data_IF_662689545279
#
_entry.id   IF_662689545279
#
_cell.length_a   1.000
_cell.length_b   1.000
_cell.length_c   1.000
_cell.angle_alpha   90.00
_cell.angle_beta   90.00
_cell.angle_gamma   90.00
#
_symmetry.space_group_name_H-M   'P 1'
#
loop_
_entity.id
_entity.type
_entity.pdbx_description
1 polymer ?
#
# COMPACT_ATOMS: atom_id res chain seq x y z
N UNK A 1 -8.82 4.89 -7.71
CA UNK A 1 -8.66 5.14 -8.20
C UNK A 1 -10.17 5.55 -8.96
N UNK A 2 -10.14 7.15 -9.20
CA UNK A 2 -11.24 7.67 -9.52
C UNK A 2 -11.82 7.70 -11.00
N UNK A 3 -12.38 6.90 -11.25
CA UNK A 3 -12.41 7.01 -12.82
C UNK A 3 -13.03 8.20 -13.25
N UNK A 4 -14.13 9.32 -12.39
CA UNK A 4 -14.12 10.30 -12.81
C UNK A 4 -13.39 11.02 -13.02
N UNK A 5 -12.13 10.95 -12.49
CA UNK A 5 -11.19 12.36 -12.32
C UNK A 5 -10.45 11.98 -14.00
N UNK A 6 -10.22 11.00 -14.47
CA UNK A 6 -9.96 10.16 -15.64
C UNK A 6 -10.61 10.62 -16.94
N UNK A 7 -12.10 10.63 -16.73
CA UNK A 7 -12.92 11.35 -17.62
C UNK A 7 -12.67 12.52 -17.90
N UNK A 8 -12.35 13.02 -16.55
CA UNK A 8 -12.41 14.83 -16.96
C UNK A 8 -11.11 15.10 -17.47
N UNK A 9 -10.35 14.84 -17.57
CA UNK A 9 -8.79 14.76 -18.33
C UNK A 9 -8.64 14.73 -19.83
N UNK A 10 -9.38 13.56 -19.94
CA UNK A 10 -9.84 13.02 -21.30
C UNK A 10 -10.44 14.21 -22.13
N UNK A 11 -11.62 14.28 -21.52
CA UNK A 11 -13.11 15.78 -22.10
C UNK A 11 -11.81 17.48 -21.96
N UNK A 12 -10.97 17.39 -21.42
CA UNK A 12 -10.82 18.40 -21.25
C UNK A 12 -9.70 18.54 -22.44
N UNK A 13 -8.79 17.19 -22.54
CA UNK A 13 -7.52 17.18 -23.71
C UNK A 13 -7.97 16.95 -24.80
N UNK A 14 -9.30 16.27 -25.60
CA UNK A 14 -10.03 16.72 -26.25
C UNK A 14 -10.56 18.06 -26.43
N UNK A 15 -11.20 18.63 -25.95
CA UNK A 15 -11.18 20.42 -25.84
C UNK A 15 -10.12 20.88 -26.41
N UNK A 16 -8.80 21.30 -25.81
CA UNK A 16 -7.27 21.23 -25.57
C UNK A 16 -6.94 20.94 -27.02
N UNK A 17 -7.37 19.72 -27.88
CA UNK A 17 -6.86 19.13 -28.72
C UNK A 17 -8.01 19.71 -30.16
N UNK A 18 -8.80 20.74 -30.18
CA UNK A 18 -9.87 21.02 -30.69
C UNK A 18 -9.22 22.48 -31.25
N UNK A 19 -8.52 23.05 -30.76
CA UNK A 19 -7.74 24.50 -30.37
C UNK A 19 -6.40 24.30 -30.76
N UNK A 20 -5.51 23.31 -30.64
CA UNK A 20 -4.33 23.04 -30.99
C UNK A 20 -3.77 23.20 -32.80
N UNK A 21 -3.04 24.50 -32.50
CA UNK A 21 -2.88 24.21 -34.36
C UNK A 21 -2.48 23.53 -34.93
N UNK A 22 -2.93 23.23 -36.37
CA UNK A 22 -2.18 21.86 -36.79
C UNK A 22 -0.85 22.14 -37.57
N UNK A 23 0.20 21.35 -37.28
CA UNK A 23 1.64 21.51 -37.81
C UNK A 23 0.95 21.22 -39.44
N UNK A 24 1.09 22.26 -40.26
CA UNK A 24 1.51 22.04 -41.68
C UNK A 24 2.72 22.41 -42.06
N UNK A 25 2.95 22.04 -43.38
CA UNK A 25 4.25 22.39 -44.29
C UNK A 25 3.13 23.37 -45.02
N UNK A 26 3.71 24.52 -45.16
CA UNK A 26 3.09 25.52 -46.33
C UNK A 26 4.69 24.90 -47.46
N UNK A 27 3.90 25.19 -48.35
CA UNK A 27 4.61 25.38 -49.88
C UNK A 27 5.21 26.60 -50.09
N UNK A 28 6.64 26.87 -50.13
CA UNK A 28 6.88 28.29 -50.30
C UNK A 28 6.69 28.71 -51.82
N UNK A 29 6.86 29.72 -52.06
CA UNK A 29 7.30 30.39 -53.87
C UNK A 29 7.91 29.43 -54.40
N UNK A 30 9.43 29.20 -53.69
CA UNK A 30 10.08 28.62 -54.30
C UNK A 30 10.31 27.02 -54.44
N UNK A 31 9.09 26.56 -53.55
CA UNK A 31 8.87 25.06 -54.01
C UNK A 31 9.43 24.58 -52.31
N UNK A 32 9.72 25.41 -51.84
CA UNK A 32 10.48 24.29 -50.26
C UNK A 32 9.55 24.57 -49.26
N UNK A 33 9.36 23.70 -48.32
CA UNK A 33 8.73 22.91 -47.36
C UNK A 33 8.89 23.64 -46.09
N UNK A 34 8.67 24.99 -45.37
CA UNK A 34 8.51 25.33 -44.27
C UNK A 34 7.89 25.00 -43.35
N UNK A 35 8.04 24.57 -41.98
CA UNK A 35 7.61 24.09 -40.78
C UNK A 35 6.80 25.06 -40.15
N UNK A 36 5.85 24.88 -39.92
CA UNK A 36 4.81 25.98 -39.23
C UNK A 36 3.44 25.80 -38.43
N UNK A 37 2.88 26.72 -38.20
CA UNK A 37 1.36 26.60 -37.61
C UNK A 37 0.34 27.55 -37.64
N UNK A 38 -0.81 27.67 -37.90
CA UNK A 38 -2.14 28.02 -37.75
C UNK A 38 -2.40 28.96 -36.49
N UNK A 39 -2.24 30.16 -35.64
CA UNK A 39 -2.27 30.49 -34.78
C UNK A 39 -3.83 30.73 -34.49
N UNK A 40 -4.82 30.90 -32.90
CA UNK A 40 -5.83 30.79 -33.40
C UNK A 40 -7.00 32.38 -33.43
N UNK A 41 -6.14 33.47 -34.51
CA UNK A 41 -6.85 33.83 -35.17
C UNK A 41 -6.45 33.16 -37.10
N UNK A 42 -5.72 32.17 -37.03
CA UNK A 42 -5.84 31.64 -38.49
C UNK A 42 -4.28 32.37 -39.20
N UNK A 43 -3.59 32.91 -38.63
CA UNK A 43 -2.22 33.23 -39.14
C UNK A 43 -1.30 32.20 -39.22
N UNK A 44 -0.29 32.31 -40.36
CA UNK A 44 0.82 31.01 -40.42
C UNK A 44 1.83 31.75 -39.54
N UNK A 45 2.59 31.26 -38.98
CA UNK A 45 3.50 31.23 -37.95
C UNK A 45 4.37 30.12 -38.15
N UNK A 46 6.06 30.54 -38.72
CA UNK A 46 6.84 29.68 -38.91
C UNK A 46 7.42 29.13 -37.41
N UNK A 47 7.63 28.12 -37.78
CA UNK A 47 8.35 27.44 -36.70
C UNK A 47 7.85 26.41 -35.71
N UNK A 48 8.25 26.17 -34.39
CA UNK A 48 8.20 24.70 -33.76
C UNK A 48 6.97 25.92 -32.80
N UNK A 49 5.85 25.41 -32.17
CA UNK A 49 4.98 25.72 -31.24
C UNK A 49 5.73 24.80 -29.96
N UNK A 50 6.14 25.79 -29.10
CA UNK A 50 6.67 25.97 -28.08
C UNK A 50 5.18 25.37 -27.14
N UNK A 51 4.66 23.95 -26.54
CA UNK A 51 3.42 23.87 -26.57
C UNK A 51 4.15 23.05 -24.67
N UNK A 52 3.61 23.55 -23.64
CA UNK A 52 3.82 22.65 -22.10
C UNK A 52 2.68 21.67 -22.35
N UNK A 53 3.06 20.90 -22.35
CA UNK A 53 1.84 19.49 -22.50
C UNK A 53 1.25 19.26 -21.16
N UNK A 54 0.02 19.22 -21.01
CA UNK A 54 -0.17 18.39 -19.28
C UNK A 54 0.52 17.57 -18.98
N UNK A 55 0.62 17.75 -17.48
CA UNK A 55 1.27 16.13 -16.57
C UNK A 55 0.59 14.91 -16.89
N UNK A 56 1.32 13.87 -17.20
CA UNK A 56 1.27 12.42 -17.93
C UNK A 56 1.17 12.33 -19.16
N UNK A 57 1.16 13.61 -20.02
CA UNK A 57 1.57 13.43 -21.70
C UNK A 57 2.75 13.69 -22.20
N UNK A 58 3.39 12.59 -22.74
CA UNK A 58 4.45 12.32 -23.13
C UNK A 58 4.89 13.33 -24.62
N UNK A 59 4.41 13.29 -25.34
CA UNK A 59 4.15 13.79 -26.66
C UNK A 59 2.32 13.74 -27.46
N UNK A 60 2.08 14.84 -28.19
CA UNK A 60 1.20 15.07 -28.84
C UNK A 60 1.59 15.46 -30.41
N UNK A 61 1.60 14.47 -31.23
CA UNK A 61 1.30 14.44 -32.92
C UNK A 61 0.13 14.23 -33.48
N UNK A 62 0.03 15.66 -34.49
CA UNK A 62 -1.21 15.59 -35.67
C UNK A 62 -0.45 15.68 -36.80
N UNK A 63 -1.05 15.01 -37.97
CA UNK A 63 -0.81 14.81 -39.02
C UNK A 63 -1.55 14.99 -40.04
N UNK A 64 -1.51 15.86 -41.30
CA UNK A 64 -2.77 15.26 -41.63
C UNK A 64 -2.33 15.14 -43.89
N UNK A 65 -2.67 14.03 -44.15
CA UNK A 65 -2.34 13.54 -45.25
C UNK A 65 -3.71 13.87 -46.30
N UNK A 66 -2.90 15.05 -47.63
CA UNK A 66 -4.04 15.13 -48.67
C UNK A 66 -4.56 13.89 -49.48
N UNK A 67 -5.52 13.83 -49.73
CA UNK A 67 -6.28 12.45 -50.41
C UNK A 67 -6.88 13.13 -51.64
N UNK A 68 -6.33 14.08 -51.81
CA UNK A 68 -7.59 15.11 -53.18
C UNK A 68 -8.82 15.29 -52.63
N UNK A 69 -9.05 16.11 -53.86
CA UNK A 69 -10.75 16.64 -53.85
C UNK A 69 -11.27 17.40 -52.29
N UNK A 70 -10.50 18.13 -51.88
CA UNK A 70 -9.93 19.37 -50.90
C UNK A 70 -10.44 18.08 -49.68
N UNK A 71 -10.46 17.03 -49.63
CA UNK A 71 -10.27 15.76 -48.32
C UNK A 71 -8.69 15.64 -48.17
N UNK A 72 -9.15 15.82 -46.43
CA UNK A 72 -7.51 15.48 -45.78
C UNK A 72 -7.66 14.33 -44.74
N UNK A 73 -6.75 13.14 -44.21
CA UNK A 73 -7.18 12.41 -43.51
C UNK A 73 -5.62 13.11 -42.21
N UNK A 74 -6.84 12.90 -41.65
CA UNK A 74 -5.94 13.54 -39.87
C UNK A 74 -5.41 12.21 -39.49
N UNK A 75 -4.25 12.44 -38.84
CA UNK A 75 -3.72 11.48 -37.66
C UNK A 75 -3.63 12.17 -36.48
N UNK A 76 -3.92 11.26 -35.37
CA UNK A 76 -3.60 12.14 -33.83
C UNK A 76 -3.05 10.98 -33.35
N UNK A 77 -1.30 11.04 -32.89
CA UNK A 77 -1.21 10.23 -31.68
C UNK A 77 -0.73 10.94 -30.34
N UNK A 78 -1.35 10.79 -29.14
CA UNK A 78 -1.30 11.23 -28.01
C UNK A 78 -0.17 9.68 -27.24
N UNK A 79 0.93 10.00 -27.03
CA UNK A 79 1.62 9.55 -25.89
C UNK A 79 1.47 10.02 -24.44
N UNK A 80 0.98 8.72 -23.61
CA UNK A 80 1.10 9.37 -22.09
C UNK A 80 2.26 8.29 -21.40
N UNK A 81 2.61 9.42 -20.28
CA UNK A 81 3.39 8.98 -19.34
C UNK A 81 2.56 8.12 -18.69
N UNK A 82 2.59 6.87 -17.93
CA UNK A 82 2.30 6.35 -16.96
C UNK A 82 3.00 6.64 -15.54
N UNK A 83 2.72 7.27 -15.10
CA UNK A 83 3.22 7.18 -13.47
C UNK A 83 2.46 6.36 -12.58
N UNK A 84 3.49 5.40 -12.26
CA UNK A 84 3.49 4.00 -11.22
C UNK A 84 3.63 5.08 -10.29
N UNK A 85 2.38 5.95 -9.51
CA UNK A 85 2.92 6.04 -7.79
C UNK A 85 2.71 4.85 -7.12
N UNK A 86 3.47 4.07 -6.73
CA UNK A 86 3.46 2.72 -5.82
C UNK A 86 3.29 3.76 -4.34
N UNK A 87 1.79 3.50 -3.86
CA UNK A 87 1.60 4.15 -2.84
C UNK A 87 1.78 2.81 -1.87
N UNK A 88 3.11 2.82 -1.20
CA UNK A 88 3.47 1.95 0.11
C UNK A 88 2.32 2.13 1.09
N UNK A 89 1.57 1.65 1.27
CA UNK A 89 0.72 1.84 2.62
C UNK A 89 1.35 1.50 3.94
N UNK A 90 2.03 2.40 4.63
CA UNK A 90 2.07 2.15 5.93
C UNK A 90 1.28 1.12 6.27
N UNK A 91 1.53 -0.08 7.39
CA UNK A 91 0.64 -0.83 7.97
C UNK A 91 1.25 -1.04 9.41
N UNK A 92 0.65 -2.07 10.33
CA UNK A 92 0.82 -2.26 11.34
C UNK A 92 0.34 -3.62 11.79
N UNK A 93 1.37 -4.83 12.16
CA UNK A 93 0.48 -5.66 12.47
C UNK A 93 0.95 -5.89 13.98
N UNK A 94 0.45 -6.89 15.01
CA UNK A 94 0.71 -7.26 15.92
C UNK A 94 0.66 -8.89 16.12
N UNK A 95 1.90 -9.83 16.21
CA UNK A 95 1.40 -10.89 16.46
C UNK A 95 1.40 -11.36 17.94
N UNK A 96 0.05 -12.34 18.06
CA UNK A 96 -0.21 -12.32 19.25
C UNK A 96 -0.05 -13.97 19.24
N UNK A 97 1.04 -14.49 20.19
CA UNK A 97 1.60 -15.79 20.07
C UNK A 97 1.29 -16.75 20.92
N UNK A 98 0.90 -17.81 21.22
CA UNK A 98 0.24 -19.06 22.01
C UNK A 98 1.67 -19.49 22.86
N UNK A 99 2.00 -19.39 24.06
CA UNK A 99 3.29 -20.08 24.09
C UNK A 99 3.23 -20.98 25.43
N UNK A 100 1.79 -20.79 25.31
CA UNK A 100 1.39 -22.65 26.79
C UNK A 100 2.15 -23.55 26.58
N UNK A 101 1.96 -24.37 27.72
CA UNK A 101 2.80 -26.18 27.62
C UNK A 101 2.32 -26.99 26.40
N UNK A 102 0.65 -26.63 26.09
CA UNK A 102 0.51 -27.34 24.75
C UNK A 102 1.24 -26.96 23.74
N UNK A 103 2.22 -26.45 23.51
CA UNK A 103 2.68 -25.93 22.54
C UNK A 103 3.77 -26.75 22.74
N UNK A 104 4.30 -27.15 23.50
CA UNK A 104 5.56 -28.05 23.60
C UNK A 104 5.56 -29.35 23.09
N UNK A 105 4.13 -29.86 22.62
CA UNK A 105 4.15 -31.25 22.11
C UNK A 105 3.92 -31.18 20.64
N UNK A 106 3.94 -32.04 19.37
CA UNK A 106 4.01 -32.64 18.20
C UNK A 106 4.03 -31.07 17.12
N UNK A 107 5.71 -30.32 18.05
CA UNK A 107 6.46 -29.34 17.17
C UNK A 107 5.90 -27.98 17.17
N UNK A 108 4.67 -27.68 17.52
CA UNK A 108 3.95 -27.05 17.24
C UNK A 108 4.78 -25.66 18.06
N UNK A 109 5.57 -25.42 18.67
CA UNK A 109 6.39 -24.21 19.03
C UNK A 109 7.15 -23.86 17.80
N UNK A 110 8.14 -24.84 17.39
CA UNK A 110 8.67 -24.76 16.24
C UNK A 110 8.04 -24.30 14.63
N UNK A 111 6.73 -24.98 14.52
CA UNK A 111 5.55 -24.56 13.42
C UNK A 111 4.73 -23.37 13.45
N UNK A 112 5.59 -22.79 14.56
CA UNK A 112 4.43 -21.60 15.13
C UNK A 112 5.79 -20.63 14.76
N UNK A 113 6.87 -20.81 15.58
CA UNK A 113 8.02 -19.70 15.19
C UNK A 113 8.32 -20.05 13.28
N UNK A 114 8.22 -21.23 12.85
CA UNK A 114 8.36 -21.31 11.24
C UNK A 114 7.52 -20.04 10.57
N UNK A 115 6.01 -20.43 11.14
CA UNK A 115 5.25 -19.86 10.37
C UNK A 115 5.02 -18.35 10.65
N UNK A 116 5.57 -17.87 12.04
CA UNK A 116 5.42 -16.49 12.23
C UNK A 116 6.52 -15.85 11.34
N UNK A 117 8.15 -16.36 11.25
CA UNK A 117 9.49 -15.67 10.38
C UNK A 117 8.61 -15.94 9.20
N UNK A 118 7.65 -16.83 8.44
CA UNK A 118 7.42 -16.52 6.84
C UNK A 118 6.54 -15.57 6.87
N UNK A 119 5.90 -15.22 7.82
CA UNK A 119 4.74 -13.98 7.77
C UNK A 119 5.77 -12.79 7.65
N UNK A 120 6.90 -12.55 8.84
CA UNK A 120 7.64 -11.45 8.54
C UNK A 120 8.31 -11.43 7.23
N UNK A 121 9.05 -12.49 6.32
CA UNK A 121 9.78 -12.24 5.32
C UNK A 121 8.17 -11.85 4.41
N UNK A 122 7.12 -12.58 4.09
CA UNK A 122 6.20 -11.41 3.34
C UNK A 122 5.56 -10.03 3.54
N UNK A 123 5.62 -9.97 4.95
CA UNK A 123 4.97 -8.75 5.42
C UNK A 123 6.29 -7.92 5.09
N UNK A 124 7.21 -7.69 5.30
CA UNK A 124 8.26 -6.85 5.40
C UNK A 124 8.28 -6.56 3.97
N UNK A 125 7.90 -7.31 2.42
CA UNK A 125 7.99 -7.11 1.16
C UNK A 125 9.39 -7.00 1.01
N UNK A 126 9.19 -7.12 -0.40
CA UNK A 126 10.58 -6.59 -1.49
C UNK A 126 11.50 -4.83 -0.87
N UNK A 127 10.51 -4.17 -0.80
CA UNK A 127 11.35 -2.71 -1.09
C UNK A 127 11.03 -2.35 0.36
N UNK A 128 12.97 -1.51 0.25
CA UNK A 128 13.18 -0.92 1.97
C UNK A 128 12.46 -0.06 2.45
N UNK A 129 12.35 0.07 3.93
CA UNK A 129 11.99 1.44 4.51
C UNK A 129 10.48 1.39 4.13
N UNK A 130 9.56 0.78 3.33
CA UNK A 130 8.33 0.91 3.21
C UNK A 130 7.49 1.67 4.38
N UNK A 131 7.50 1.36 5.74
CA UNK A 131 6.83 1.28 7.08
C UNK A 131 5.63 -0.12 7.28
N UNK A 132 6.46 -1.05 7.25
CA UNK A 132 6.07 -2.39 7.67
C UNK A 132 6.11 -2.18 9.24
N UNK A 133 5.09 -2.36 10.08
CA UNK A 133 5.60 -2.04 11.53
C UNK A 133 4.55 -3.45 11.91
N UNK A 134 5.78 -4.15 12.66
CA UNK A 134 6.04 -5.40 13.90
C UNK A 134 5.60 -5.32 15.15
N UNK A 135 4.93 -5.79 15.92
CA UNK A 135 4.60 -6.17 17.45
C UNK A 135 4.98 -7.94 17.77
N UNK A 136 5.45 -8.29 18.56
CA UNK A 136 5.19 -9.55 19.07
C UNK A 136 4.88 -9.50 20.42
N UNK A 137 3.38 -9.91 21.29
CA UNK A 137 3.40 -10.38 21.94
C UNK A 137 3.40 -11.96 21.91
N UNK A 138 3.75 -13.03 23.26
CA UNK A 138 3.59 -13.90 23.67
C UNK A 138 2.77 -14.37 24.89
N UNK A 139 1.95 -15.37 25.13
CA UNK A 139 0.83 -15.44 26.01
C UNK A 139 1.17 -17.32 26.87
N UNK A 140 1.16 -17.01 27.63
CA UNK A 140 1.21 -18.35 28.65
C UNK A 140 0.60 -18.33 29.29
N UNK A 141 0.57 -18.42 30.84
CA UNK A 141 -0.26 -17.51 32.20
C UNK A 141 0.36 -16.48 32.71
N UNK A 142 0.98 -15.93 31.53
CA UNK A 142 1.51 -14.13 31.65
C UNK A 142 1.46 -13.50 30.28
N UNK A 143 2.04 -12.45 30.54
CA UNK A 143 1.81 -11.80 28.67
C UNK A 143 3.01 -11.17 28.97
N UNK A 144 3.60 -11.15 27.79
CA UNK A 144 5.14 -10.28 27.19
C UNK A 144 4.74 -10.05 26.62
N UNK A 145 5.57 -8.57 26.13
CA UNK A 145 5.65 -8.10 24.70
C UNK A 145 6.94 -8.30 24.47
N UNK A 146 7.46 -9.33 23.86
CA UNK A 146 8.66 -9.86 23.34
C UNK A 146 9.48 -8.64 22.13
N UNK A 147 8.68 -7.93 21.39
CA UNK A 147 9.00 -7.03 20.00
C UNK A 147 8.07 -6.15 20.23
N UNK A 148 8.27 -4.33 20.26
CA UNK A 148 7.98 -3.48 20.21
C UNK A 148 7.75 -3.37 19.20
N UNK A 149 7.11 -1.86 18.54
CA UNK A 149 6.57 -1.40 17.07
C UNK A 149 7.65 -1.56 16.57
N UNK A 150 8.03 -2.52 15.48
CA UNK A 150 9.32 -2.18 14.69
C UNK A 150 9.06 -2.46 12.77
N UNK A 151 9.89 -1.63 12.41
CA UNK A 151 9.56 -1.48 11.12
C UNK A 151 10.60 -2.46 10.28
N UNK A 152 10.06 -3.50 10.35
CA UNK A 152 10.72 -4.97 9.88
C UNK A 152 10.78 -4.61 7.85
N UNK A 153 10.10 -3.97 7.50
CA UNK A 153 10.75 -3.71 6.07
C UNK A 153 12.47 -3.25 5.71
N UNK A 154 13.05 -2.85 6.98
CA UNK A 154 14.47 -2.23 7.48
C UNK A 154 15.27 -3.61 7.79
N UNK A 155 16.61 -4.02 7.26
CA UNK A 155 17.32 -5.15 7.59
C UNK A 155 17.37 -5.28 9.25
N UNK A 156 17.71 -4.09 9.66
CA UNK A 156 17.49 -4.35 11.37
C UNK A 156 16.57 -5.01 11.90
N UNK A 157 15.30 -4.23 11.64
CA UNK A 157 13.92 -4.39 11.61
C UNK A 157 13.78 -5.80 11.89
N UNK A 158 13.95 -6.59 10.52
CA UNK A 158 13.43 -8.51 10.68
C UNK A 158 14.33 -8.96 10.88
N UNK A 159 15.90 -8.38 11.29
CA UNK A 159 16.76 -9.50 12.07
C UNK A 159 15.96 -9.40 13.90
N UNK A 160 15.49 -8.21 14.26
CA UNK A 160 14.91 -8.06 15.58
C UNK A 160 13.90 -8.76 15.72
N UNK A 161 12.99 -8.93 14.45
CA UNK A 161 11.67 -9.67 14.84
C UNK A 161 12.20 -11.42 14.90
N UNK A 162 13.61 -11.72 14.03
CA UNK A 162 13.41 -13.53 13.89
C UNK A 162 14.07 -13.44 15.24
N UNK A 163 14.63 -12.67 15.67
CA UNK A 163 15.46 -12.99 16.99
C UNK A 163 14.40 -13.02 18.12
N UNK A 164 13.62 -11.90 18.00
CA UNK A 164 12.44 -12.03 19.08
C UNK A 164 10.95 -13.49 19.02
N UNK A 165 10.96 -13.96 17.94
CA UNK A 165 10.33 -15.16 17.55
C UNK A 165 11.14 -16.13 17.85
N UNK A 166 12.19 -16.32 18.08
CA UNK A 166 13.29 -17.55 17.72
C UNK A 166 13.28 -17.80 19.81
N UNK A 167 13.51 -16.49 20.58
CA UNK A 167 13.43 -16.33 21.37
C UNK A 167 12.06 -17.27 22.54
N UNK A 168 11.02 -17.38 21.82
CA UNK A 168 9.40 -18.05 21.98
C UNK A 168 10.11 -19.33 22.79
N UNK A 169 9.51 -19.36 24.18
CA UNK A 169 9.46 -21.53 24.52
C UNK A 169 8.05 -21.07 24.80
N UNK A 170 7.61 -22.15 25.01
CA UNK A 170 6.42 -22.81 25.52
C UNK A 170 6.51 -23.39 27.19
N UNK A 171 5.84 -22.69 27.67
CA UNK A 171 5.69 -22.71 28.85
C UNK A 171 4.30 -22.43 30.13
N UNK A 172 3.87 -22.88 30.62
CA UNK A 172 2.78 -22.74 31.56
C UNK A 172 1.56 -22.83 31.27
N UNK A 173 0.52 -21.60 31.23
CA UNK A 173 -1.10 -22.19 30.81
C UNK A 173 -1.53 -21.37 29.86
N UNK A 174 -2.62 -21.05 29.32
CA UNK A 174 -3.42 -20.58 28.50
C UNK A 174 -4.08 -19.09 28.70
N UNK A 175 -3.57 -18.18 28.77
CA UNK A 175 -4.14 -17.10 28.89
C UNK A 175 -4.88 -15.90 27.85
N UNK A 176 -5.21 -16.58 26.89
CA UNK A 176 -5.69 -15.77 25.54
C UNK A 176 -5.88 -14.81 25.86
N UNK A 177 -7.18 -14.33 26.36
CA UNK A 177 -7.95 -12.68 26.97
C UNK A 177 -7.02 -11.76 27.14
N UNK A 178 -5.70 -11.77 28.16
CA UNK A 178 -4.84 -11.16 28.32
C UNK A 178 -3.88 -10.98 27.09
N UNK A 179 -3.53 -12.07 26.02
CA UNK A 179 -2.49 -11.87 25.25
C UNK A 179 -2.96 -10.57 24.19
N UNK A 180 -4.79 -11.10 23.76
CA UNK A 180 -5.24 -10.36 22.80
C UNK A 180 -5.56 -8.60 23.75
N UNK A 181 -5.47 -8.83 24.86
CA UNK A 181 -5.70 -7.01 25.45
C UNK A 181 -3.95 -6.51 25.23
N UNK A 182 -3.25 -7.35 25.48
CA UNK A 182 -2.14 -6.68 25.45
C UNK A 182 -1.61 -6.43 24.22
N UNK A 183 -1.94 -7.14 23.29
CA UNK A 183 -1.62 -6.78 21.36
C UNK A 183 -2.52 -5.78 21.37
N UNK A 184 -3.34 -5.85 21.23
CA UNK A 184 -4.57 -4.88 21.04
C UNK A 184 -4.36 -3.00 21.74
N UNK A 185 -3.91 -3.20 22.97
CA UNK A 185 -3.35 -1.86 23.90
C UNK A 185 -1.90 -1.52 22.71
N UNK A 186 -1.20 -2.20 22.42
CA UNK A 186 0.08 -2.42 21.34
C UNK A 186 -0.32 -0.90 20.39
N UNK A 187 -1.80 -0.69 19.78
CA UNK A 187 -2.44 -0.16 19.04
C UNK A 187 -2.46 1.34 19.39
N UNK A 188 -2.34 2.06 20.79
CA UNK A 188 -2.44 3.41 21.09
C UNK A 188 -1.19 4.26 21.30
N UNK A 189 0.14 3.10 20.59
CA UNK A 189 1.24 3.80 21.00
C UNK A 189 1.20 4.65 19.92
N UNK A 190 2.11 5.93 19.93
CA UNK A 190 2.35 6.47 19.00
C UNK A 190 3.30 6.44 18.46
N UNK A 191 4.16 5.30 18.19
CA UNK A 191 4.70 4.66 16.90
C UNK A 191 4.17 4.75 15.93
N UNK A 192 3.03 4.51 15.70
CA UNK A 192 2.01 3.98 14.62
C UNK A 192 0.86 4.71 14.52
N UNK A 193 0.76 6.07 15.03
CA UNK A 193 0.19 6.96 15.02
C UNK A 193 -0.46 7.47 13.63
N UNK A 194 0.72 7.51 12.69
CA UNK A 194 -0.01 8.01 11.88
C UNK A 194 -0.55 6.63 10.80
N UNK A 195 -0.16 5.40 11.23
CA UNK A 195 -0.50 4.38 10.45
C UNK A 195 -2.25 4.17 10.42
N UNK A 196 -3.09 4.64 9.53
CA UNK A 196 -4.94 4.19 9.25
C UNK A 196 -5.10 3.27 10.27
N UNK A 197 -6.62 3.32 10.54
CA UNK A 197 -6.99 2.09 11.79
C UNK A 197 -7.45 0.94 10.62
N UNK A 198 -7.59 1.24 9.04
CA UNK A 198 -8.25 0.26 8.45
C UNK A 198 -6.44 -0.43 7.94
N UNK A 199 -5.72 -0.21 8.33
CA UNK A 199 -4.33 -1.05 7.95
C UNK A 199 -3.23 -1.18 9.35
N UNK A 200 -4.42 -1.57 10.34
CA UNK A 200 -3.97 -2.10 11.39
C UNK A 200 -4.63 -3.55 12.04
N UNK A 201 -3.99 -4.54 12.14
CA UNK A 201 -4.09 -6.01 12.13
C UNK A 201 -3.36 -6.48 13.41
N UNK A 202 -4.39 -7.65 14.04
CA UNK A 202 -3.68 -8.28 15.17
C UNK A 202 -3.74 -10.24 14.03
N UNK A 203 -3.37 -9.95 14.69
CA UNK A 203 -2.84 -12.09 14.18
C UNK A 203 -3.04 -12.95 15.28
N UNK A 204 -3.86 -13.61 15.76
CA UNK A 204 -3.27 -14.85 17.05
C UNK A 204 -3.11 -15.90 16.14
N UNK A 205 -1.98 -16.61 16.67
CA UNK A 205 -1.66 -18.20 17.04
C UNK A 205 -1.77 -18.37 18.09
N UNK A 206 -2.63 -20.07 18.34
CA UNK A 206 -2.91 -20.56 19.19
C UNK A 206 -3.28 -22.09 18.66
N UNK A 207 -3.10 -22.94 19.99
CA UNK A 207 -4.21 -24.34 19.44
C UNK A 207 -5.63 -24.45 19.67
N UNK A 208 -5.65 -23.43 20.36
CA UNK A 208 -7.54 -23.30 20.25
C UNK A 208 -8.12 -23.57 21.61
N UNK A 209 -6.85 -24.21 22.74
CA UNK A 209 -7.77 -24.43 24.45
C UNK A 209 -7.66 -23.45 25.11
N UNK A 210 -8.12 -22.43 25.09
CA UNK A 210 -7.97 -21.38 26.41
C UNK A 210 -8.41 -22.10 27.61
N UNK A 211 -7.27 -22.26 28.90
CA UNK A 211 -7.35 -22.41 29.68
C UNK A 211 -7.77 -21.41 30.93
N UNK A 212 -7.72 -20.20 30.62
CA UNK A 212 -8.33 -18.92 31.49
C UNK A 212 -8.76 -17.97 30.24
N UNK A 213 -9.53 -17.26 31.68
CA UNK A 213 -9.81 -15.88 30.64
C UNK A 213 -10.51 -14.82 31.71
N UNK A 214 -10.47 -13.29 31.10
CA UNK A 214 -10.30 -12.47 32.30
C UNK A 214 -12.26 -11.68 31.83
N UNK A 215 -12.85 -12.33 32.77
CA UNK A 215 -13.96 -11.77 32.67
C UNK A 215 -13.96 -10.31 33.64
N UNK A 216 -14.49 -9.15 33.09
CA UNK A 216 -14.75 -8.05 33.80
C UNK A 216 -15.99 -8.10 33.78
N UNK A 217 -16.48 -8.64 35.10
CA UNK A 217 -17.70 -8.50 35.48
C UNK A 217 -18.26 -7.11 35.92
N UNK A 218 -18.72 -5.93 35.48
CA UNK A 218 -19.41 -4.86 35.69
C UNK A 218 -19.97 -4.96 36.93
N UNK A 219 -20.87 -6.13 37.07
CA UNK A 219 -21.38 -6.29 38.67
C UNK A 219 -20.85 -7.50 39.57
N UNK A 220 -20.34 -6.68 40.60
CA UNK A 220 -20.50 -7.77 41.74
C UNK A 220 -20.68 -8.73 42.39
N UNK A 221 -22.38 -8.42 41.79
CA UNK A 221 -22.98 -10.36 42.04
C UNK A 221 -22.95 -11.52 41.23
N UNK A 222 -22.29 -11.16 39.83
CA UNK A 222 -22.08 -12.14 38.88
C UNK A 222 -20.81 -13.29 39.70
N UNK A 223 -19.85 -12.53 39.91
CA UNK A 223 -17.91 -13.10 40.37
C UNK A 223 -18.45 -14.27 41.31
N UNK A 224 -19.71 -14.58 42.05
CA UNK A 224 -19.72 -15.61 43.03
C UNK A 224 -20.52 -16.86 41.86
N UNK A 225 -21.36 -16.77 41.35
CA UNK A 225 -21.84 -17.67 40.19
C UNK A 225 -20.51 -18.09 39.46
N UNK A 226 -20.03 -17.51 38.96
CA UNK A 226 -18.57 -18.06 38.32
C UNK A 226 -17.29 -19.18 38.50
N UNK A 227 -17.55 -19.02 39.63
CA UNK A 227 -16.40 -19.85 40.69
C UNK A 227 -16.54 -21.00 40.82
N UNK A 228 -18.00 -21.23 41.17
CA UNK A 228 -18.67 -22.56 41.53
C UNK A 228 -19.05 -23.62 40.75
N UNK A 229 -18.77 -23.44 39.23
CA UNK A 229 -18.49 -24.09 37.70
C UNK A 229 -18.00 -24.49 37.35
#
# INVERSE_FOLDING_TARGET
MNIKKFTSYAVALMMSLSLAPVKANALTTDGSLTKGYYNDVGQWVEGQLSQTLPEGIQSVDKTAEALGNNTYKMKLKVVTKQKVETFTKKAATVLVIDTSGSMIGKKRMKSIRDAAKAFVQSYAGKDKNTGRYLAVVDFDSDVEVRLNWTDVSSVNGKKAAYEAIDDLRALGGTNLDAGIKQGTALFKNTAIKDIKKENRNAIVFTDGKPKKYLVECQHKKQKKRLRDK
#
